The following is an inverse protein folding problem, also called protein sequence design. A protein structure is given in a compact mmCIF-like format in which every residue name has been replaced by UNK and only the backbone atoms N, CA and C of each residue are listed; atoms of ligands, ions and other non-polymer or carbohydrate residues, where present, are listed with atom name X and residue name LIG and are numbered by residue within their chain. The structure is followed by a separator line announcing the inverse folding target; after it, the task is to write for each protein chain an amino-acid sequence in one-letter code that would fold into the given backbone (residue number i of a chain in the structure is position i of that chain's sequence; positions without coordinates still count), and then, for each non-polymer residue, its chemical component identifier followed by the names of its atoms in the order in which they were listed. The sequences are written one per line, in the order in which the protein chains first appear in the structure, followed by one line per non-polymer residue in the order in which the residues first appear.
data_IF_123176081053
#
_entry.id   IF_123176081053
#
_cell.length_a   1.000
_cell.length_b   1.000
_cell.length_c   1.000
_cell.angle_alpha   90.00
_cell.angle_beta   90.00
_cell.angle_gamma   90.00
#
_symmetry.space_group_name_H-M   'P 1'
#
loop_
_entity.id
_entity.type
_entity.pdbx_description
1 polymer ?
#
# COMPACT_ATOMS: atom_id res chain seq x y z
N UNK A 1 -10.90 -3.97 -3.75
CA UNK A 1 -10.18 -4.33 -3.33
C UNK A 1 -9.90 -6.27 -3.81
N UNK A 2 -10.82 -6.83 -3.31
CA UNK A 2 -11.05 -8.56 -3.76
C UNK A 2 -10.86 -8.31 -5.12
N UNK A 3 -12.04 -7.57 -6.00
CA UNK A 3 -12.32 -7.80 -7.23
C UNK A 3 -10.62 -7.37 -8.48
N UNK A 4 -10.03 -6.51 -7.66
CA UNK A 4 -8.43 -6.30 -8.08
C UNK A 4 -7.97 -6.86 -8.15
N UNK A 5 -7.77 -7.82 -6.76
CA UNK A 5 -7.05 -9.03 -6.80
C UNK A 5 -6.67 -10.15 -7.42
N UNK A 6 -8.52 -10.23 -8.03
CA UNK A 6 -8.47 -11.68 -9.32
C UNK A 6 -7.95 -11.18 -10.47
N UNK A 7 -7.82 -10.17 -10.67
CA UNK A 7 -7.83 -9.33 -12.44
C UNK A 7 -5.42 -9.78 -12.47
N UNK A 8 -5.59 -10.16 -10.81
CA UNK A 8 -3.42 -10.39 -10.95
C UNK A 8 -3.05 -12.08 -11.28
N UNK A 9 -2.37 -11.93 -12.11
CA UNK A 9 -1.97 -13.49 -12.60
C UNK A 9 -1.56 -14.06 -11.18
N UNK A 10 -1.92 -15.04 -11.45
CA UNK A 10 -1.44 -16.16 -9.97
C UNK A 10 0.18 -15.92 -9.78
N UNK A 11 0.95 -16.12 -10.85
CA UNK A 11 2.15 -16.17 -10.61
C UNK A 11 3.01 -14.71 -9.69
N UNK A 12 1.94 -13.57 -10.32
CA UNK A 12 2.24 -12.31 -9.44
C UNK A 12 2.10 -11.86 -7.95
N UNK A 13 0.85 -13.21 -7.47
CA UNK A 13 0.00 -13.02 -6.53
C UNK A 13 0.93 -13.55 -5.23
N UNK A 14 2.08 -14.64 -5.87
CA UNK A 14 3.61 -14.50 -4.80
C UNK A 14 4.58 -13.27 -4.31
N UNK A 15 3.90 -12.11 -5.08
CA UNK A 15 4.87 -11.22 -5.03
C UNK A 15 4.61 -10.04 -4.12
N UNK A 16 3.21 -9.77 -4.41
CA UNK A 16 2.35 -8.97 -3.56
C UNK A 16 1.55 -9.60 -2.74
N UNK A 17 1.34 -8.49 -1.68
CA UNK A 17 -0.31 -9.39 -0.50
C UNK A 17 -0.91 -7.84 -0.18
N UNK A 18 -2.02 -7.52 0.38
CA UNK A 18 -2.40 -6.72 0.91
C UNK A 18 -3.40 -7.02 1.99
N UNK A 19 -3.53 -6.07 3.06
CA UNK A 19 -4.31 -6.06 4.26
C UNK A 19 -5.93 -5.45 3.97
N UNK A 20 -6.57 -5.65 4.66
CA UNK A 20 -8.13 -5.53 5.07
C UNK A 20 -8.15 -3.88 5.41
N UNK A 21 -9.11 -3.59 4.39
CA UNK A 21 -9.18 -1.72 4.42
C UNK A 21 -9.31 -1.43 5.52
N UNK A 22 -9.98 -1.61 6.86
CA UNK A 22 -10.22 -1.28 8.02
C UNK A 22 -8.89 -1.50 9.57
N UNK A 23 -8.20 -2.75 8.70
CA UNK A 23 -6.95 -2.90 9.97
C UNK A 23 -6.33 -2.04 10.29
N UNK A 24 -5.51 -1.37 9.50
CA UNK A 24 -4.94 0.09 10.11
C UNK A 24 -5.98 0.83 10.90
N UNK A 25 -6.72 1.32 10.98
CA UNK A 25 -7.56 1.89 11.41
C UNK A 25 -7.90 1.21 12.72
N UNK A 26 -8.67 0.38 13.29
CA UNK A 26 -9.00 -0.62 14.16
C UNK A 26 -7.50 -0.76 14.82
N UNK A 27 -6.77 -0.95 14.60
CA UNK A 27 -5.41 -1.80 14.94
C UNK A 27 -4.59 0.13 16.03
N UNK A 28 -5.20 1.11 15.01
CA UNK A 28 -5.01 2.85 15.63
C UNK A 28 -5.91 2.80 16.92
N UNK A 29 -7.04 2.73 16.64
CA UNK A 29 -8.13 2.63 17.76
C UNK A 29 -7.84 1.86 18.90
N UNK A 30 -7.38 0.97 19.04
CA UNK A 30 -7.25 -0.87 20.03
C UNK A 30 -8.42 -1.46 19.66
N UNK A 31 -9.02 -1.38 18.43
CA UNK A 31 -10.33 -2.78 18.45
C UNK A 31 -9.79 -3.34 17.86
N UNK A 32 -9.78 -5.03 18.54
CA UNK A 32 -9.08 -5.96 18.13
C UNK A 32 -8.10 -6.01 17.35
N UNK A 33 -7.00 -5.70 17.85
CA UNK A 33 -5.19 -5.28 17.85
C UNK A 33 -5.01 -6.77 17.89
N UNK A 34 -5.03 -7.06 18.68
CA UNK A 34 -4.29 -8.97 18.81
C UNK A 34 -4.95 -9.94 17.45
N UNK A 35 -5.99 -9.47 17.12
CA UNK A 35 -6.56 -10.48 15.93
C UNK A 35 -5.72 -9.80 14.60
N UNK A 36 -6.30 -8.49 14.63
CA UNK A 36 -5.36 -7.62 13.41
C UNK A 36 -3.93 -8.41 13.05
N UNK A 37 -3.27 -8.31 14.30
CA UNK A 37 -1.72 -8.62 13.96
C UNK A 37 -1.87 -10.31 13.73
N UNK A 38 -2.99 -11.47 14.48
CA UNK A 38 -2.25 -12.43 13.76
C UNK A 38 -3.10 -12.88 12.12
N UNK A 39 -4.13 -11.79 11.76
CA UNK A 39 -4.72 -11.91 10.76
C UNK A 39 -3.19 -11.63 9.38
N UNK A 40 -2.57 -10.67 9.87
CA UNK A 40 -1.32 -9.91 9.32
C UNK A 40 -0.71 -11.46 8.93
N UNK A 41 -0.22 -12.11 10.19
CA UNK A 41 0.95 -13.00 10.37
C UNK A 41 0.59 -14.00 9.33
N UNK A 42 -0.53 -14.45 9.52
CA UNK A 42 -1.62 -15.23 8.53
C UNK A 42 -1.27 -14.56 6.99
N UNK A 43 -0.98 -13.45 6.44
CA UNK A 43 -0.78 -13.00 5.11
C UNK A 43 0.93 -13.01 4.36
N UNK A 44 1.71 -13.53 6.24
CA UNK A 44 3.10 -13.85 4.96
C UNK A 44 3.44 -12.57 5.34
N UNK A 45 3.67 -11.06 5.31
CA UNK A 45 4.27 -10.30 4.86
C UNK A 45 5.71 -10.22 4.63
N UNK A 46 6.60 -10.96 5.43
CA UNK A 46 7.87 -10.87 5.41
C UNK A 46 8.12 -12.00 3.78
N UNK A 47 7.25 -12.79 3.62
CA UNK A 47 7.36 -13.23 2.62
C UNK A 47 6.94 -12.86 1.19
N UNK A 48 7.05 -11.51 1.27
CA UNK A 48 5.90 -10.53 -0.28
C UNK A 48 7.15 -9.59 -0.29
N UNK A 49 7.31 -9.22 -1.67
CA UNK A 49 8.14 -8.05 -2.13
C UNK A 49 7.30 -7.13 -1.34
N UNK A 50 5.99 -6.92 -1.50
CA UNK A 50 5.11 -5.63 -1.69
C UNK A 50 3.94 -6.16 -0.47
N UNK A 51 3.74 -5.29 0.39
CA UNK A 51 2.24 -4.85 1.02
C UNK A 51 1.19 -4.13 0.97
N UNK A 52 -0.14 -3.77 0.37
CA UNK A 52 -0.65 -2.29 0.07
C UNK A 52 -1.39 -2.86 1.26
N UNK A 53 -1.38 -1.71 2.22
CA UNK A 53 -1.67 -1.34 3.87
C UNK A 53 -2.76 -0.19 3.49
N UNK A 54 -4.38 0.20 3.17
CA UNK A 54 -5.01 1.41 3.12
C UNK A 54 -4.80 1.86 4.16
N UNK A 55 -4.84 3.35 4.68
CA UNK A 55 -4.81 3.89 5.85
C UNK A 55 -6.07 4.42 5.75
N UNK A 56 -7.10 4.30 6.68
CA UNK A 56 -8.56 5.44 7.05
C UNK A 56 -8.03 6.00 8.20
N UNK A 57 -7.65 7.68 8.05
CA UNK A 57 -7.29 8.23 9.02
C UNK A 57 -8.24 9.43 8.88
N UNK A 58 -9.19 9.94 9.78
CA UNK A 58 -10.28 11.24 9.96
C UNK A 58 -10.98 11.31 8.76
N UNK A 59 -11.44 10.69 8.10
CA UNK A 59 -12.36 10.41 6.66
C UNK A 59 -11.61 10.29 5.28
N UNK A 60 -10.25 10.40 5.24
CA UNK A 60 -9.42 10.47 4.65
C UNK A 60 -8.52 9.22 4.23
N UNK A 61 -8.52 9.06 2.92
CA UNK A 61 -8.01 7.43 2.81
C UNK A 61 -6.89 7.59 1.86
N UNK A 62 -5.42 6.93 2.40
CA UNK A 62 -4.56 7.06 1.94
C UNK A 62 -3.73 5.35 1.74
N UNK A 63 -2.68 5.35 0.84
CA UNK A 63 -2.21 4.25 0.90
C UNK A 63 -1.00 3.68 1.54
N UNK A 64 -0.24 2.86 2.24
CA UNK A 64 1.04 2.80 2.37
C UNK A 64 1.17 1.51 1.88
N UNK A 65 2.68 1.44 1.63
CA UNK A 65 3.11 0.23 0.51
C UNK A 65 4.40 0.34 1.16
N UNK A 66 4.43 -0.94 1.80
CA UNK A 66 5.29 -1.66 2.41
C UNK A 66 6.49 -2.60 1.36
N UNK A 67 7.49 -2.07 1.04
CA UNK A 67 8.50 -2.66 -0.44
C UNK A 67 9.57 -3.61 0.96
N UNK A 68 9.78 -4.53 0.37
CA UNK A 68 11.33 -5.43 0.71
C UNK A 68 11.25 -5.53 1.90
N UNK A 69 10.23 -6.42 3.05
CA UNK A 69 10.18 -6.27 4.21
C UNK A 69 10.88 -7.60 4.08
N UNK A 70 11.41 -7.93 3.52
CA UNK A 70 12.07 -9.47 3.44
C UNK A 70 13.80 -9.18 3.31
N UNK A 71 14.30 -7.94 3.76
CA UNK A 71 15.16 -7.70 4.03
C UNK A 71 15.92 -6.44 5.14
N UNK A 72 16.79 -7.09 5.67
CA UNK A 72 17.43 -6.20 7.12
C UNK A 72 18.62 -5.36 6.96
N UNK A 73 18.85 -4.51 5.68
CA UNK A 73 19.70 -4.18 5.28
C UNK A 73 18.87 -2.82 5.14
N UNK A 74 19.13 -1.50 5.84
CA UNK A 74 18.16 -0.28 6.23
C UNK A 74 19.27 0.58 4.79
N UNK A 75 20.85 0.24 5.15
CA UNK A 75 21.91 1.47 4.42
C UNK A 75 21.39 1.35 2.70
N UNK A 76 20.95 0.14 2.28
CA UNK A 76 20.69 0.14 0.35
C UNK A 76 19.55 0.48 0.44
N UNK A 77 19.64 2.46 -0.27
CA UNK A 77 18.85 3.31 -0.54
C UNK A 77 17.77 2.76 -1.50
N UNK A 78 17.99 1.75 -2.26
CA UNK A 78 17.05 1.29 -3.19
C UNK A 78 16.52 -0.23 -3.31
N UNK A 79 17.42 -0.87 -2.47
CA UNK A 79 17.07 -2.57 -1.81
C UNK A 79 16.50 -2.68 -0.70
N UNK A 80 16.73 -1.65 0.22
CA UNK A 80 16.75 -1.98 1.58
C UNK A 80 15.44 -1.92 1.76
N UNK A 81 14.52 -1.96 3.04
CA UNK A 81 13.39 -2.09 3.24
C UNK A 81 12.23 -0.29 3.28
N UNK A 82 11.40 -0.32 2.40
CA UNK A 82 10.97 0.62 2.77
C UNK A 82 9.59 1.04 2.49
N UNK A 83 8.61 2.18 3.46
CA UNK A 83 7.39 2.46 3.19
C UNK A 83 7.13 3.77 2.58
N UNK A 84 6.27 3.79 1.69
CA UNK A 84 5.57 4.88 0.79
C UNK A 84 4.57 5.18 1.19
N UNK A 85 3.60 6.09 1.79
CA UNK A 85 2.27 6.82 1.54
C UNK A 85 2.14 7.21 0.48
N UNK A 86 1.29 7.15 -0.11
CA UNK A 86 0.45 7.68 -1.41
C UNK A 86 -0.61 7.63 -1.07
N UNK A 87 -0.38 9.70 -0.98
CA UNK A 87 -1.86 10.31 -0.49
C UNK A 87 -2.39 11.68 -1.73
N UNK A 88 -3.26 11.45 -2.37
CA UNK A 88 -4.11 12.25 -3.51
C UNK A 88 -3.97 13.31 -2.80
N UNK A 89 -5.07 13.96 -1.47
CA UNK A 89 -5.25 14.87 -1.00
C UNK A 89 -3.55 15.70 -0.31
N UNK A 90 -2.65 14.95 -0.40
CA UNK A 90 -1.44 15.20 0.45
C UNK A 90 -1.46 16.52 1.85
N UNK A 91 -2.27 15.99 2.35
CA UNK A 91 -3.08 16.30 3.72
C UNK A 91 -2.51 15.15 5.12
N UNK A 92 -2.48 13.73 4.74
CA UNK A 92 -1.32 13.06 5.72
C UNK A 92 0.01 13.40 5.44
N UNK A 93 0.37 14.98 5.81
CA UNK A 93 1.47 15.29 6.59
C UNK A 93 2.53 14.42 7.17
N UNK A 94 3.82 14.19 6.69
CA UNK A 94 4.59 13.01 7.14
C UNK A 94 4.43 12.81 9.03
N UNK A 95 4.18 14.24 9.68
CA UNK A 95 4.20 14.26 11.44
C UNK A 95 3.11 13.55 11.54
N UNK A 96 1.82 13.62 10.85
CA UNK A 96 0.57 12.92 11.47
C UNK A 96 0.78 10.95 11.94
N UNK A 97 1.12 10.74 10.89
CA UNK A 97 0.81 9.10 10.94
C UNK A 97 2.06 8.04 10.70
N UNK A 98 3.04 9.24 10.79
CA UNK A 98 4.52 8.56 11.00
C UNK A 98 4.53 7.60 12.23
N UNK A 99 4.39 8.06 13.65
CA UNK A 99 4.40 7.28 14.65
C UNK A 99 3.35 6.44 14.75
N UNK A 100 1.99 6.22 14.50
CA UNK A 100 1.35 5.40 14.30
C UNK A 100 1.64 4.42 13.67
N UNK A 101 2.09 4.71 11.88
CA UNK A 101 3.26 3.19 11.03
C UNK A 101 3.99 2.81 11.76
N UNK A 102 4.99 3.23 12.53
CA UNK A 102 5.90 2.65 12.95
C UNK A 102 5.66 1.83 14.16
N UNK A 103 5.08 2.21 14.62
CA UNK A 103 4.17 1.62 16.12
C UNK A 103 3.35 0.08 15.49
N UNK A 104 2.87 0.38 14.62
CA UNK A 104 2.19 -0.90 13.67
C UNK A 104 3.02 -1.84 13.32
N UNK A 105 4.26 -1.35 12.54
CA UNK A 105 5.08 -1.93 11.86
C UNK A 105 5.62 -2.54 13.34
N UNK A 106 6.63 -1.95 13.89
CA UNK A 106 6.91 -2.76 15.22
C UNK A 106 5.91 -3.46 15.76
N UNK A 107 4.64 -4.07 15.87
CA UNK A 107 4.12 -5.20 16.35
C UNK A 107 3.67 -6.10 15.62
N UNK A 108 3.82 -5.57 14.52
CA UNK A 108 3.88 -6.68 13.33
C UNK A 108 5.27 -7.66 13.06
N UNK A 109 6.35 -6.71 13.43
CA UNK A 109 7.70 -7.37 13.63
C UNK A 109 8.10 -8.15 14.66
N UNK A 110 6.87 -8.13 16.01
CA UNK A 110 6.81 -8.66 17.10
C UNK A 110 6.16 -9.64 16.97
N UNK A 111 4.88 -9.63 16.05
CA UNK A 111 3.77 -10.67 16.95
C UNK A 111 4.55 -11.70 15.83
N UNK A 112 5.40 -11.63 14.74
CA UNK A 112 5.89 -12.60 13.75
C UNK A 112 7.67 -13.48 14.11
N UNK A 113 7.33 -12.33 15.70
CA UNK A 113 8.98 -13.27 16.62
C UNK A 113 10.31 -12.51 16.11
N UNK A 114 9.91 -11.73 15.32
CA UNK A 114 11.25 -11.31 14.49
C UNK A 114 12.15 -10.54 15.24
N UNK A 115 13.59 -11.15 15.29
CA UNK A 115 14.72 -9.99 15.44
C UNK A 115 15.48 -8.58 16.19
N UNK A 116 14.70 -8.38 14.69
CA UNK A 116 15.24 -7.18 14.09
C UNK A 116 14.04 -5.65 15.54
N UNK A 117 15.23 -5.18 15.96
CA UNK A 117 14.82 -3.59 16.82
C UNK A 117 14.03 -2.89 16.80
N UNK A 118 13.24 -2.24 17.70
CA UNK A 118 13.06 -1.07 17.19
C UNK A 118 13.46 -0.07 16.80
N UNK A 119 15.07 0.19 16.74
CA UNK A 119 15.82 1.18 16.40
C UNK A 119 16.53 0.75 14.80
N UNK A 120 15.92 -0.83 13.84
CA UNK A 120 16.06 -1.12 12.73
C UNK A 120 14.60 -0.46 12.25
N UNK A 121 13.60 -0.37 12.72
CA UNK A 121 12.65 -0.18 12.30
C UNK A 121 12.25 1.45 11.90
N UNK A 122 13.13 1.81 13.04
CA UNK A 122 13.14 3.98 13.21
C UNK A 122 13.76 4.45 11.56
N UNK A 123 15.18 3.11 11.80
CA UNK A 123 15.85 3.20 10.13
C UNK A 123 15.06 2.99 9.12
N UNK A 124 14.14 2.36 8.83
CA UNK A 124 13.16 1.89 7.42
C UNK A 124 12.57 3.42 7.21
N UNK A 125 13.25 3.66 5.72
CA UNK A 125 12.73 5.01 5.27
C UNK A 125 10.95 4.65 5.06
N UNK A 126 10.48 6.50 5.37
CA UNK A 126 9.22 6.12 5.59
C UNK A 126 9.45 7.81 4.56
N UNK A 127 8.54 7.13 3.26
CA UNK A 127 8.20 8.21 2.18
C UNK A 127 7.16 8.78 1.55
N UNK A 128 7.07 9.98 0.94
CA UNK A 128 5.85 10.72 0.99
C UNK A 128 5.97 11.28 -0.84
N UNK A 129 6.23 10.06 -1.95
CA UNK A 129 6.09 10.12 -3.33
C UNK A 129 4.61 11.41 -3.53
N UNK A 130 5.49 12.34 -4.25
CA UNK A 130 4.24 12.56 -5.59
C UNK A 130 3.33 11.78 -6.17
N UNK A 131 1.83 12.75 -6.13
CA UNK A 131 1.95 11.22 -7.19
C UNK A 131 0.53 12.21 -7.41
N UNK A 132 -0.70 11.57 -8.26
CA UNK A 132 -1.75 12.23 -9.08
C UNK A 132 -2.58 12.63 -7.82
N UNK A 133 -3.35 14.41 -7.74
CA UNK A 133 -3.70 14.77 -6.76
C UNK A 133 -5.23 14.95 -7.21
N UNK A 134 -5.72 15.02 -6.33
CA UNK A 134 -7.60 14.53 -6.60
C UNK A 134 -7.81 16.05 -5.93
N UNK A 135 -9.28 16.39 -6.91
CA UNK A 135 -10.23 17.27 -6.83
C UNK A 135 -11.21 16.67 -6.29
N UNK A 136 -11.55 16.97 -5.18
CA UNK A 136 -12.98 16.35 -4.74
C UNK A 136 -12.74 14.83 -3.61
N UNK A 137 -13.69 14.15 -3.43
CA UNK A 137 -14.10 13.42 -2.06
C UNK A 137 -13.34 11.91 -2.19
N UNK A 138 -13.03 12.10 -3.45
CA UNK A 138 -12.47 10.32 -4.29
C UNK A 138 -11.39 9.67 -4.11
N UNK A 139 -10.84 9.72 -2.31
CA UNK A 139 -9.59 9.58 -2.19
C UNK A 139 -9.52 7.79 -1.96
N UNK A 140 -10.62 7.31 -1.74
CA UNK A 140 -10.79 5.78 -1.76
C UNK A 140 -10.54 5.57 -3.28
N UNK A 141 -11.16 6.27 -4.36
CA UNK A 141 -10.95 5.80 -5.90
C UNK A 141 -8.90 5.75 -6.10
N UNK A 142 -8.51 6.68 -6.25
CA UNK A 142 -7.15 6.83 -5.71
C UNK A 142 -6.74 6.01 -5.23
N UNK A 143 -6.64 5.82 -4.50
CA UNK A 143 -6.24 4.32 -3.31
C UNK A 143 -6.35 3.74 -4.16
N UNK A 144 -7.34 2.91 -5.06
CA UNK A 144 -7.20 1.96 -5.50
C UNK A 144 -6.75 1.59 -6.78
N UNK A 145 -6.32 3.18 -7.62
CA UNK A 145 -6.06 3.65 -9.00
C UNK A 145 -4.17 3.19 -8.44
N UNK A 146 -3.90 3.73 -7.44
CA UNK A 146 -2.51 3.87 -7.34
C UNK A 146 -2.35 1.96 -6.91
N UNK A 147 -2.76 1.21 -6.28
CA UNK A 147 -2.49 -0.51 -6.46
C UNK A 147 -2.54 -0.90 -7.76
N UNK A 148 -3.48 -0.28 -8.57
CA UNK A 148 -3.83 -0.97 -10.30
C UNK A 148 -2.47 -0.52 -10.82
N UNK A 149 -2.11 0.73 -10.49
CA UNK A 149 -0.48 1.10 -11.31
C UNK A 149 0.41 0.26 -10.45
N UNK A 150 0.71 -0.13 -9.66
CA UNK A 150 1.88 -0.69 -8.98
C UNK A 150 1.95 -2.30 -9.70
N UNK A 151 0.28 -2.67 -9.59
CA UNK A 151 0.22 -4.35 -10.38
C UNK A 151 0.34 -4.54 -11.78
N UNK A 152 0.50 -3.78 -12.54
CA UNK A 152 -0.08 -3.40 -13.93
C UNK A 152 1.26 -2.74 -14.59
N UNK A 153 2.21 -1.75 -13.91
CA UNK A 153 3.84 -1.17 -14.00
C UNK A 153 4.37 -1.89 -14.46
N UNK A 154 4.69 -2.44 -15.83
CA UNK A 154 5.75 -3.91 -16.27
C UNK A 154 7.56 -3.60 -16.19
N UNK A 155 7.40 -2.21 -15.59
CA UNK A 155 9.02 -1.64 -15.48
C UNK A 155 9.11 -1.57 -13.87
N UNK A 156 7.85 -1.33 -13.31
CA UNK A 156 7.94 -2.11 -11.50
C UNK A 156 8.14 -3.26 -11.21
N UNK A 157 7.13 -4.13 -11.67
CA UNK A 157 7.14 -5.63 -11.82
C UNK A 157 9.41 -6.08 -11.90
N UNK A 158 9.54 -5.65 -13.08
CA UNK A 158 10.74 -5.95 -13.95
C UNK A 158 11.34 -5.64 -12.26
N UNK A 159 11.67 -4.41 -11.93
CA UNK A 159 12.90 -4.13 -10.94
C UNK A 159 12.15 -4.77 -9.96
N UNK A 160 10.97 -4.81 -9.43
CA UNK A 160 10.89 -5.74 -7.73
C UNK A 160 10.82 -7.21 -7.81
N UNK A 161 10.58 -7.58 -9.24
CA UNK A 161 11.56 -9.26 -9.35
C UNK A 161 12.64 -9.09 -9.74
N UNK A 162 13.96 -8.28 -9.91
CA UNK A 162 15.14 -8.30 -10.68
C UNK A 162 15.63 -7.65 -9.22
N UNK A 163 16.54 -8.46 -8.15
CA UNK A 163 17.09 -7.40 -6.90
C UNK A 163 18.52 -6.60 -7.56
N UNK A 164 18.61 -7.02 -8.94
CA UNK A 164 19.80 -6.48 -9.53
C UNK A 164 19.74 -4.82 -9.48
N UNK A 165 17.99 -5.03 -10.45
CA UNK A 165 17.85 -3.30 -10.68
C UNK A 165 17.82 -2.26 -9.50
N UNK A 166 17.74 -0.92 -9.86
CA UNK A 166 17.25 0.10 -9.21
C UNK A 166 16.20 0.51 -9.23
N UNK A 167 15.29 0.13 -7.72
CA UNK A 167 13.93 0.69 -7.77
C UNK A 167 13.84 2.69 -7.38
N UNK A 168 13.62 3.01 -8.59
CA UNK A 168 12.84 4.52 -8.25
C UNK A 168 11.48 4.73 -8.18
N UNK A 169 11.30 4.37 -6.99
CA UNK A 169 9.35 5.29 -6.69
C UNK A 169 8.89 6.51 -7.21
N UNK A 170 9.46 7.20 -7.48
CA UNK A 170 9.59 8.80 -7.69
C UNK A 170 9.02 8.68 -9.10
N UNK A 171 9.51 7.66 -9.55
CA UNK A 171 9.41 7.45 -11.12
C UNK A 171 8.04 7.19 -11.21
N UNK A 172 7.26 6.48 -10.50
CA UNK A 172 6.06 5.57 -10.96
C UNK A 172 4.95 6.34 -11.28
N UNK A 173 4.93 7.94 -11.32
CA UNK A 173 4.17 9.29 -11.39
C UNK A 173 4.44 10.14 -12.30
N UNK A 174 6.02 10.02 -12.25
CA UNK A 174 6.73 11.45 -13.15
C UNK A 174 7.11 11.26 -14.18
N UNK A 175 7.63 9.49 -14.59
CA UNK A 175 8.11 9.82 -15.66
C UNK A 175 7.22 9.75 -16.96
N UNK A 176 6.17 10.27 -16.59
CA UNK A 176 4.77 10.01 -17.91
C UNK A 176 4.42 8.74 -18.32
N UNK A 177 4.60 7.64 -17.26
CA UNK A 177 3.42 6.64 -16.84
C UNK A 177 2.19 6.94 -16.43
N UNK A 178 2.36 7.81 -16.21
CA UNK A 178 0.83 8.55 -15.67
C UNK A 178 -0.15 8.91 -16.60
N UNK A 179 -0.92 8.15 -17.10
CA UNK A 179 -2.27 8.62 -18.76
C UNK A 179 -3.57 9.62 -17.85
N UNK A 180 -3.51 10.57 -17.21
CA UNK A 180 -4.91 11.14 -16.68
C UNK A 180 -6.15 10.78 -17.88
N UNK A 181 -6.17 9.81 -18.85
CA UNK A 181 -7.32 9.23 -19.64
C UNK A 181 -7.14 8.00 -19.07
N UNK A 182 -6.39 7.47 -18.57
CA UNK A 182 -6.27 5.78 -18.07
C UNK A 182 -7.33 6.08 -16.71
N UNK A 183 -6.54 6.89 -15.94
CA UNK A 183 -7.26 7.58 -14.37
C UNK A 183 -8.52 8.04 -14.63
N UNK A 184 -8.84 8.18 -15.72
CA UNK A 184 -10.58 9.00 -15.58
C UNK A 184 -11.69 7.68 -16.18
N UNK A 185 -10.88 6.91 -16.97
CA UNK A 185 -11.30 5.37 -17.29
C UNK A 185 -12.15 4.80 -16.23
N UNK A 186 -10.67 4.41 -15.24
CA UNK A 186 -10.45 3.52 -13.98
C UNK A 186 -11.43 4.35 -13.53
N UNK A 187 -11.72 5.38 -13.25
CA UNK A 187 -12.66 6.02 -12.15
C UNK A 187 -14.32 5.97 -12.75
N UNK A 188 -14.54 6.09 -14.03
CA UNK A 188 -15.40 5.65 -14.41
C UNK A 188 -16.26 4.04 -14.23
N UNK A 189 -14.97 3.39 -14.39
CA UNK A 189 -15.24 1.69 -14.42
C UNK A 189 -15.81 1.82 -12.52
N UNK A 190 -15.05 2.10 -11.65
CA UNK A 190 -15.02 2.01 -10.57
C UNK A 190 -16.83 2.39 -10.07
N UNK A 191 -17.21 3.91 -10.27
CA UNK A 191 -18.58 4.37 -10.40
C UNK A 191 -19.36 3.46 -11.44
N UNK A 192 -19.52 2.70 -12.20
CA UNK A 192 -20.60 1.96 -13.08
C UNK A 192 -20.37 0.26 -12.09
N UNK A 193 -19.29 0.00 -11.48
CA UNK A 193 -19.28 -1.37 -10.69
C UNK A 193 -20.03 -0.77 -9.67
N UNK A 194 -19.83 0.54 -8.72
CA UNK A 194 -20.96 0.83 -7.30
C UNK A 194 -22.17 1.27 -8.04
N UNK A 195 -22.40 1.19 -8.97
CA UNK A 195 -23.79 1.59 -9.30
C UNK A 195 -24.67 0.14 -9.56
N UNK A 196 -23.81 -0.54 -10.41
CA UNK A 196 -24.24 -2.11 -10.83
C UNK A 196 -24.88 -3.06 -9.16
N UNK A 197 -23.73 -2.29 -8.17
CA UNK A 197 -24.34 -3.44 -6.89
C UNK A 197 -25.43 -2.58 -6.14
N UNK A 198 -25.49 -1.63 -6.01
CA UNK A 198 -26.62 -0.49 -5.35
C UNK A 198 -27.69 -0.94 -6.16
N UNK A 199 -27.98 -1.33 -7.48
CA UNK A 199 -29.34 -1.92 -8.25
C UNK A 199 -29.12 -3.40 -8.00
N UNK A 200 -28.39 -4.30 -7.65
CA UNK A 200 -28.45 -5.74 -7.19
C UNK A 200 -29.34 -5.98 -5.61
N UNK A 201 -29.30 -4.77 -5.00
CA UNK A 201 -29.35 -5.00 -3.55
C UNK A 201 -30.57 -4.32 -3.38
N UNK A 202 -31.48 -3.97 -4.11
CA UNK A 202 -32.63 -3.32 -4.47
C UNK A 202 -33.79 -4.52 -4.97
N UNK A 203 -33.14 -5.22 -5.64
CA UNK A 203 -34.00 -6.46 -6.21
C UNK A 203 -33.85 -7.62 -5.10
#
# INVERSE_FOLDING_TARGET
MEDLWTRIDEDKKSVYTYFDSLWFNNYIQGVNKSNILKWIKAKKLFSRRIAFVPIVCWGHWSLLVLCHFDNTDCSDTKKGPRMLVLDSLNTAGPTRVQSSIRRFILDIYKTEEREESKDFIDRIRLEFPKVPQQNGEECGIYVLYFIYCFLQNRKLAEVIENKGLEEDFSQLFDDGSFDPEELENFRNDVHLFQANRSTKTEE
#
